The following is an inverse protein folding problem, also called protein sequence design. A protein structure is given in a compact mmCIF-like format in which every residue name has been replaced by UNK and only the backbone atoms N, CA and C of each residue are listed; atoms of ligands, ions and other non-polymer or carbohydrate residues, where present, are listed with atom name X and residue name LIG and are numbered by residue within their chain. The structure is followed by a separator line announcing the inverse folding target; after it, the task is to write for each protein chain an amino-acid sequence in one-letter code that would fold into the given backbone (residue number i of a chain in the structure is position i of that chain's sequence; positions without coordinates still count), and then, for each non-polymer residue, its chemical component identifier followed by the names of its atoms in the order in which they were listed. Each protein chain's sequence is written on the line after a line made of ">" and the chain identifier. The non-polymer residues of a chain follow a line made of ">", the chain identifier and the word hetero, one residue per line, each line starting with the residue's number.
data_IF_583015921716
#
_entry.id   IF_583015921716
#
_cell.length_a   1.000
_cell.length_b   1.000
_cell.length_c   1.000
_cell.angle_alpha   90.00
_cell.angle_beta   90.00
_cell.angle_gamma   90.00
#
_symmetry.space_group_name_H-M   'P 1'
#
loop_
_entity.id
_entity.type
_entity.pdbx_description
1 polymer ?
#
# COMPACT_ATOMS: atom_id res chain seq x y z
N UNK A 1 -4.49 -0.96 -25.92
CA UNK A 1 -3.19 -1.09 -24.68
C UNK A 1 -2.92 -2.26 -25.60
N UNK A 2 -2.70 -3.25 -24.95
CA UNK A 2 -1.46 -4.26 -25.38
C UNK A 2 -1.17 -4.69 -26.88
N UNK A 3 -1.70 -4.08 -27.87
CA UNK A 3 -1.39 -4.25 -29.46
C UNK A 3 -0.15 -3.04 -29.25
N UNK A 4 -0.30 -1.99 -28.38
CA UNK A 4 0.67 -0.49 -28.91
C UNK A 4 1.74 -1.43 -27.75
N UNK A 5 1.35 -1.83 -26.89
CA UNK A 5 2.54 -2.21 -25.82
C UNK A 5 3.82 -3.25 -26.38
N UNK A 6 2.73 -4.25 -27.50
CA UNK A 6 3.67 -5.33 -28.27
C UNK A 6 4.20 -4.37 -29.59
N UNK A 7 4.11 -3.35 -30.36
CA UNK A 7 4.68 -2.68 -31.27
C UNK A 7 5.52 -2.04 -30.59
N UNK A 8 5.67 -1.55 -29.78
CA UNK A 8 6.95 -0.42 -28.64
C UNK A 8 7.65 -1.29 -28.17
N UNK A 9 7.72 -2.73 -28.03
CA UNK A 9 8.31 -3.86 -27.14
C UNK A 9 8.12 -3.77 -25.89
N UNK A 10 7.34 -2.74 -25.22
CA UNK A 10 6.84 -2.80 -23.56
C UNK A 10 5.90 -3.92 -23.37
N UNK A 11 5.47 -4.83 -24.14
CA UNK A 11 4.44 -5.83 -23.72
C UNK A 11 5.30 -6.78 -22.97
N UNK A 12 4.17 -7.24 -21.48
CA UNK A 12 4.52 -8.19 -20.77
C UNK A 12 3.64 -9.59 -21.02
N UNK A 13 4.36 -10.45 -21.09
CA UNK A 13 3.73 -11.86 -21.65
C UNK A 13 3.08 -12.68 -20.53
N UNK A 14 2.00 -13.45 -20.60
CA UNK A 14 1.66 -14.43 -19.49
C UNK A 14 2.76 -15.09 -19.29
N UNK A 15 3.19 -15.09 -18.03
CA UNK A 15 3.89 -16.43 -17.57
C UNK A 15 5.24 -16.07 -17.53
N UNK A 16 5.67 -15.00 -18.14
CA UNK A 16 6.94 -14.27 -18.36
C UNK A 16 7.47 -13.37 -17.36
N UNK A 17 8.16 -13.55 -16.54
CA UNK A 17 8.96 -12.63 -15.44
C UNK A 17 10.71 -12.50 -15.12
N UNK A 18 11.18 -11.30 -14.58
CA UNK A 18 12.26 -11.40 -14.74
C UNK A 18 12.87 -12.43 -13.43
N UNK A 19 13.90 -12.62 -13.50
CA UNK A 19 14.68 -13.44 -13.01
C UNK A 19 14.40 -12.51 -11.52
N UNK A 20 14.11 -13.02 -10.09
CA UNK A 20 14.21 -12.41 -8.67
C UNK A 20 14.73 -13.13 -7.10
N UNK A 21 14.91 -12.23 -6.45
CA UNK A 21 15.66 -13.15 -5.24
C UNK A 21 15.00 -14.09 -4.27
N UNK A 22 15.59 -14.99 -3.99
CA UNK A 22 14.91 -15.97 -3.33
C UNK A 22 14.37 -15.00 -1.92
N UNK A 23 13.47 -15.49 -1.19
CA UNK A 23 13.00 -15.29 0.36
C UNK A 23 14.12 -15.20 1.20
N UNK A 24 14.57 -14.70 2.44
CA UNK A 24 15.80 -14.72 3.47
C UNK A 24 15.33 -15.97 3.96
N UNK A 25 16.64 -16.26 4.50
CA UNK A 25 16.10 -18.14 4.66
C UNK A 25 15.91 -17.93 6.86
N UNK A 26 16.20 -16.29 6.93
CA UNK A 26 15.73 -16.18 8.69
C UNK A 26 14.14 -16.13 8.36
N UNK A 27 13.32 -16.90 8.97
CA UNK A 27 12.19 -16.05 9.27
C UNK A 27 12.06 -15.07 10.58
N UNK A 28 11.32 -14.20 9.81
CA UNK A 28 10.98 -13.12 10.75
C UNK A 28 10.57 -13.29 12.37
N UNK A 29 10.32 -12.65 13.15
CA UNK A 29 9.72 -12.54 14.25
C UNK A 29 8.30 -12.39 14.46
N UNK A 30 7.82 -11.91 13.57
CA UNK A 30 6.28 -11.55 13.31
C UNK A 30 5.82 -11.98 11.45
N UNK A 31 4.64 -12.09 11.53
CA UNK A 31 3.72 -12.41 10.56
C UNK A 31 3.77 -11.07 9.56
N UNK A 32 3.06 -10.58 10.42
CA UNK A 32 2.82 -8.96 9.34
C UNK A 32 3.36 -8.38 10.27
N UNK A 33 3.63 -6.47 9.66
CA UNK A 33 3.63 -5.20 10.38
C UNK A 33 2.23 -4.47 9.45
N UNK A 34 1.81 -3.96 10.25
CA UNK A 34 1.00 -2.76 9.84
C UNK A 34 1.59 -1.91 9.76
N UNK A 35 1.71 -0.71 8.51
CA UNK A 35 2.33 0.75 8.24
C UNK A 35 1.22 1.73 8.33
N UNK A 36 1.48 2.83 8.98
CA UNK A 36 0.35 3.69 9.13
C UNK A 36 1.01 5.20 8.97
N UNK A 37 1.22 5.38 7.46
CA UNK A 37 1.81 7.25 7.54
C UNK A 37 0.60 7.73 8.00
N UNK A 38 1.08 9.10 8.48
CA UNK A 38 0.00 9.75 9.28
C UNK A 38 0.72 11.41 9.48
N UNK A 39 0.12 12.60 9.44
CA UNK A 39 0.32 14.02 9.57
C UNK A 39 -0.74 14.57 10.16
N UNK A 40 -0.83 15.08 11.45
CA UNK A 40 -1.73 15.98 11.53
C UNK A 40 -3.82 15.63 11.61
N UNK A 41 -3.78 14.13 11.95
CA UNK A 41 -4.88 13.29 12.02
C UNK A 41 -5.03 13.06 13.27
N UNK A 42 -5.18 13.48 14.64
CA UNK A 42 -5.17 12.41 15.61
C UNK A 42 -6.50 12.39 16.02
N UNK A 43 -7.58 12.95 15.38
CA UNK A 43 -9.11 12.32 15.41
C UNK A 43 -9.61 11.31 14.56
N UNK A 44 -8.56 10.44 13.49
CA UNK A 44 -8.73 9.16 12.99
C UNK A 44 -7.95 7.98 13.31
N UNK A 45 -6.47 8.38 13.64
CA UNK A 45 -5.47 7.49 14.03
C UNK A 45 -6.02 6.60 14.85
N UNK A 46 -6.76 7.14 16.10
CA UNK A 46 -7.12 5.90 17.03
C UNK A 46 -8.30 4.74 16.15
N UNK A 47 -8.89 5.16 15.77
CA UNK A 47 -10.01 3.71 14.42
C UNK A 47 -9.18 2.91 13.63
N UNK A 48 -7.69 3.36 13.10
CA UNK A 48 -7.15 2.92 12.67
C UNK A 48 -6.36 1.99 13.36
N UNK A 49 -5.52 2.29 14.21
CA UNK A 49 -5.01 1.59 15.14
C UNK A 49 -5.73 -0.18 16.07
N UNK A 50 -7.42 0.77 16.22
CA UNK A 50 -8.02 -0.47 16.55
C UNK A 50 -8.71 -1.28 15.59
N UNK A 51 -8.29 -1.17 14.36
CA UNK A 51 -8.86 -1.95 13.45
C UNK A 51 -7.27 -3.21 13.28
N UNK A 52 -6.22 -2.17 13.87
CA UNK A 52 -5.82 -3.50 13.52
C UNK A 52 -5.21 -4.11 14.75
N UNK A 53 -5.91 -3.92 15.78
CA UNK A 53 -5.86 -4.82 17.39
C UNK A 53 -6.95 -5.49 17.38
N UNK A 54 -7.96 -4.98 15.91
CA UNK A 54 -8.92 -6.59 16.05
C UNK A 54 -8.76 -7.23 14.98
N UNK A 55 -7.92 -7.39 14.58
CA UNK A 55 -7.20 -8.70 13.54
C UNK A 55 -7.70 -9.77 13.91
N UNK A 56 -7.60 -11.24 13.51
CA UNK A 56 -7.81 -12.47 13.78
C UNK A 56 -6.56 -12.70 13.96
N UNK A 57 -5.54 -12.51 13.05
CA UNK A 57 -4.29 -12.70 13.17
C UNK A 57 -3.76 -11.87 14.38
N UNK A 58 -3.11 -12.41 15.28
CA UNK A 58 -2.53 -11.61 16.61
C UNK A 58 -0.87 -11.51 16.28
N UNK A 59 -0.40 -12.40 16.02
CA UNK A 59 1.07 -12.66 15.14
C UNK A 59 1.39 -11.38 14.73
N UNK A 60 0.92 -9.89 14.48
CA UNK A 60 1.54 -8.63 13.87
C UNK A 60 1.22 -7.63 14.92
N UNK A 61 2.43 -6.28 14.21
CA UNK A 61 2.23 -5.50 14.88
C UNK A 61 1.91 -4.21 13.85
N UNK A 62 1.54 -3.17 14.87
CA UNK A 62 1.07 -1.67 14.56
C UNK A 62 2.70 -0.50 14.21
N UNK A 63 2.82 -0.06 13.13
CA UNK A 63 3.91 0.76 13.08
C UNK A 63 3.21 2.51 12.57
N UNK A 64 3.00 3.01 13.47
CA UNK A 64 2.85 4.37 13.29
C UNK A 64 3.80 5.73 12.95
N UNK A 65 3.40 6.30 11.89
CA UNK A 65 4.45 7.05 11.01
C UNK A 65 4.14 8.21 11.03
N UNK A 66 4.09 8.97 12.27
CA UNK A 66 4.19 10.29 12.35
C UNK A 66 4.99 11.27 11.88
N UNK A 67 4.75 11.90 10.59
CA UNK A 67 5.41 12.93 9.67
C UNK A 67 5.48 13.70 9.57
N UNK A 68 4.56 14.96 10.99
CA UNK A 68 4.47 16.28 11.30
C UNK A 68 5.28 16.77 11.76
N UNK A 69 6.46 15.92 12.93
CA UNK A 69 7.26 16.09 13.72
C UNK A 69 6.53 16.28 15.10
N UNK A 70 7.46 16.40 15.85
CA UNK A 70 6.78 16.65 16.96
C UNK A 70 5.90 17.85 17.71
N UNK A 71 5.54 18.20 17.22
CA UNK A 71 3.93 19.37 17.23
C UNK A 71 3.08 18.63 17.05
N UNK A 72 3.12 17.45 16.51
CA UNK A 72 2.12 16.60 15.87
C UNK A 72 1.32 15.69 16.78
N UNK A 73 0.20 16.53 17.33
CA UNK A 73 -1.16 16.09 17.63
C UNK A 73 -0.98 14.50 18.25
N UNK A 74 -0.73 14.12 16.62
CA UNK A 74 -1.73 12.82 16.44
C UNK A 74 -0.20 11.52 16.89
N UNK A 75 0.69 11.99 17.66
CA UNK A 75 1.96 11.46 18.73
C UNK A 75 1.69 10.91 19.59
N UNK A 76 0.52 11.72 20.36
CA UNK A 76 -0.23 11.96 21.90
C UNK A 76 -0.99 10.97 21.80
N UNK A 77 -2.10 10.72 20.40
CA UNK A 77 -3.05 9.82 20.68
C UNK A 77 -2.38 8.25 20.32
N UNK A 78 -1.27 7.99 19.79
CA UNK A 78 -0.47 6.77 19.82
C UNK A 78 -0.15 6.53 20.43
N UNK A 79 0.88 7.24 21.77
CA UNK A 79 1.35 6.90 22.72
C UNK A 79 0.14 6.36 23.70
N UNK A 80 -0.92 6.55 23.99
CA UNK A 80 -2.43 5.84 24.55
C UNK A 80 -2.39 4.62 24.28
N UNK A 81 -1.67 3.93 23.34
CA UNK A 81 -2.06 2.56 22.87
C UNK A 81 -0.45 1.94 23.21
N UNK A 82 0.21 2.46 23.54
CA UNK A 82 1.51 2.19 23.67
C UNK A 82 2.05 1.49 25.51
N UNK A 83 3.05 0.62 25.28
CA UNK A 83 3.08 0.07 26.87
C UNK A 83 3.00 1.71 27.57
N UNK A 84 2.41 0.93 28.63
CA UNK A 84 2.47 2.41 29.87
C UNK A 84 1.21 3.71 29.44
N UNK A 85 0.22 3.66 28.29
CA UNK A 85 -0.40 4.68 27.95
C UNK A 85 -1.94 3.85 28.50
N UNK A 86 -2.88 4.64 28.53
CA UNK A 86 -4.19 4.50 28.84
C UNK A 86 -5.07 3.26 28.23
N UNK A 87 -4.70 3.15 27.08
CA UNK A 87 -5.65 2.29 25.88
C UNK A 87 -4.65 1.08 25.68
N UNK A 88 -3.42 0.85 26.76
CA UNK A 88 -2.39 0.03 25.76
C UNK A 88 -3.10 -1.41 26.63
N UNK A 89 -3.46 -2.31 25.74
CA UNK A 89 -3.69 -4.19 26.05
C UNK A 89 -2.39 -5.12 25.86
N UNK A 90 -1.93 -5.65 26.67
CA UNK A 90 -0.74 -6.90 26.06
C UNK A 90 -1.60 -7.99 25.69
N UNK A 91 -2.59 -8.43 24.96
CA UNK A 91 -2.76 -9.04 24.83
C UNK A 91 -3.36 -8.66 22.96
N UNK A 92 -2.82 -7.13 23.04
CA UNK A 92 -3.38 -7.02 21.24
C UNK A 92 -1.81 -7.01 20.82
N UNK A 93 -2.13 -6.73 19.61
CA UNK A 93 -0.83 -6.42 18.54
C UNK A 93 -0.12 -5.59 19.00
N UNK A 94 1.67 -5.31 19.48
CA UNK A 94 2.32 -4.17 19.66
C UNK A 94 1.92 -3.17 18.83
N UNK A 95 1.96 -1.86 19.44
CA UNK A 95 2.04 -0.41 18.86
C UNK A 95 3.32 0.23 19.07
N UNK A 96 3.88 1.02 17.56
CA UNK A 96 5.22 1.48 17.90
C UNK A 96 4.84 2.58 17.09
N UNK A 97 5.08 4.10 17.68
CA UNK A 97 5.56 5.09 17.24
C UNK A 97 6.95 5.51 16.94
N UNK A 98 7.01 5.62 15.54
CA UNK A 98 7.96 7.08 14.86
C UNK A 98 7.64 8.31 14.44
N UNK A 99 8.36 8.80 14.93
CA UNK A 99 8.31 10.99 15.12
C UNK A 99 8.83 11.14 13.91
N UNK A 100 8.49 11.66 12.63
CA UNK A 100 9.03 12.52 11.80
C UNK A 100 9.36 13.73 11.30
N UNK A 101 9.92 14.55 11.27
CA UNK A 101 9.61 15.75 10.74
C UNK A 101 9.79 16.08 9.68
N UNK A 102 9.29 15.30 8.40
CA UNK A 102 9.48 15.14 6.76
C UNK A 102 8.20 14.19 6.41
N UNK A 103 6.99 15.78 5.39
CA UNK A 103 5.94 15.58 5.25
C UNK A 103 6.49 14.61 3.84
N UNK A 104 6.40 13.28 3.88
CA UNK A 104 7.01 12.27 2.65
C UNK A 104 6.16 10.88 2.95
N UNK A 105 5.29 10.63 2.44
CA UNK A 105 5.04 9.17 2.43
C UNK A 105 5.54 8.08 1.94
N UNK A 106 6.20 8.40 0.78
CA UNK A 106 7.17 7.30 0.49
C UNK A 106 8.90 7.38 1.30
N UNK A 107 9.08 7.87 2.12
CA UNK A 107 9.85 7.88 3.67
C UNK A 107 9.63 7.15 4.35
N UNK A 108 8.49 8.15 4.91
CA UNK A 108 7.55 6.79 5.88
C UNK A 108 7.22 5.41 5.84
N UNK A 109 6.95 4.95 4.33
CA UNK A 109 6.67 3.53 4.12
C UNK A 109 7.96 3.02 4.05
N UNK A 110 8.95 3.60 3.97
CA UNK A 110 10.57 2.85 3.77
C UNK A 110 11.01 2.65 5.38
N UNK A 111 10.90 4.13 5.85
CA UNK A 111 11.52 3.72 7.18
C UNK A 111 10.71 2.75 7.96
N UNK A 112 9.13 2.34 7.94
CA UNK A 112 8.58 1.58 8.38
C UNK A 112 8.87 0.55 8.00
N UNK A 113 8.63 -0.59 6.85
CA UNK A 113 9.61 -1.44 5.98
C UNK A 113 10.68 -1.85 6.88
N UNK A 114 11.78 -0.80 6.90
CA UNK A 114 13.26 -1.02 7.33
C UNK A 114 13.11 -1.37 8.87
N UNK A 115 12.01 -0.89 9.78
CA UNK A 115 11.86 -1.12 11.09
C UNK A 115 10.63 -2.51 11.52
N UNK A 116 10.62 -2.96 11.04
CA UNK A 116 9.12 -3.90 10.51
C UNK A 116 10.38 -5.30 10.93
N UNK A 117 9.42 -5.98 11.94
CA UNK A 117 10.06 -7.12 12.63
C UNK A 117 9.30 -8.79 11.84
N UNK A 118 8.43 -8.54 10.73
CA UNK A 118 7.51 -9.09 10.24
C UNK A 118 8.25 -9.25 8.69
N UNK A 119 7.32 -10.62 8.12
CA UNK A 119 7.70 -11.32 6.79
C UNK A 119 6.77 -10.38 6.00
N UNK A 120 5.73 -9.56 6.36
CA UNK A 120 4.68 -8.96 5.24
C UNK A 120 4.50 -7.77 5.86
N UNK A 121 4.62 -6.88 4.96
CA UNK A 121 4.25 -5.10 4.93
C UNK A 121 2.64 -5.27 4.68
N UNK A 122 1.71 -4.73 5.41
CA UNK A 122 0.71 -4.28 4.91
C UNK A 122 0.58 -2.68 5.50
N UNK A 123 -0.20 -1.99 4.01
CA UNK A 123 -0.15 -0.59 4.34
C UNK A 123 -1.63 -0.68 4.51
N UNK A 124 -1.78 0.98 5.65
CA UNK A 124 -3.26 0.88 5.73
C UNK A 124 -3.00 2.57 6.30
N UNK A 125 -4.14 3.18 5.71
CA UNK A 125 -4.18 5.15 5.52
C UNK A 125 -4.81 5.08 6.93
N UNK A 126 -4.47 6.75 7.48
CA UNK A 126 -4.65 6.87 8.46
C UNK A 126 -6.25 7.23 9.09
N UNK A 127 -6.43 7.15 8.47
CA UNK A 127 -8.27 7.83 8.39
C UNK A 127 -9.38 6.56 7.72
N UNK A 128 -8.31 5.23 7.16
CA UNK A 128 -9.13 4.03 7.04
C UNK A 128 -8.91 2.98 7.59
N UNK A 129 -9.89 2.13 7.54
CA UNK A 129 -9.66 1.17 8.57
C UNK A 129 -9.75 -0.60 8.06
N UNK A 130 -8.85 -1.64 8.30
CA UNK A 130 -8.74 -2.69 7.91
C UNK A 130 -10.13 -3.40 8.64
N UNK A 131 -10.65 -4.72 7.85
CA UNK A 131 -11.57 -5.40 8.50
C UNK A 131 -10.83 -6.79 9.11
N UNK A 132 -11.59 -7.64 10.41
CA UNK A 132 -10.90 -8.19 11.44
C UNK A 132 -10.68 -9.33 10.54
N UNK A 133 -10.61 -9.78 9.23
CA UNK A 133 -10.18 -10.72 8.93
C UNK A 133 -8.79 -10.44 8.08
N UNK A 134 -8.80 -9.10 7.28
CA UNK A 134 -8.19 -8.79 6.20
C UNK A 134 -7.26 -9.40 6.47
N UNK A 135 -5.97 -9.36 7.50
CA UNK A 135 -4.45 -9.78 7.14
C UNK A 135 -4.51 -11.79 6.92
N UNK A 136 -5.72 -12.59 7.71
CA UNK A 136 -5.66 -13.44 7.45
C UNK A 136 -6.29 -14.19 6.08
N UNK A 137 -6.75 -13.43 5.35
CA UNK A 137 -7.38 -13.38 3.96
C UNK A 137 -5.80 -12.54 2.96
N UNK A 138 -5.38 -12.19 3.06
CA UNK A 138 -4.21 -12.08 2.35
C UNK A 138 -3.12 -12.94 2.51
N UNK A 139 -3.02 -13.49 3.80
CA UNK A 139 -2.08 -14.51 4.07
C UNK A 139 -2.33 -15.85 2.96
N UNK A 140 -3.34 -16.16 3.30
CA UNK A 140 -4.25 -17.29 2.33
C UNK A 140 -3.67 -17.09 1.18
N UNK A 141 -3.93 -16.20 0.53
CA UNK A 141 -3.38 -15.75 -0.80
C UNK A 141 -1.93 -15.85 -1.04
N UNK A 142 -0.88 -15.90 -0.21
CA UNK A 142 0.58 -15.71 -0.32
C UNK A 142 0.89 -16.97 -0.24
N UNK A 143 0.48 -18.05 0.79
CA UNK A 143 0.48 -19.32 0.45
C UNK A 143 0.02 -20.01 -0.23
N UNK A 144 -1.05 -19.49 -0.81
CA UNK A 144 -1.55 -20.41 -2.29
C UNK A 144 -0.06 -20.64 -3.39
N UNK A 145 0.42 -19.29 -3.75
CA UNK A 145 1.55 -19.20 -4.52
C UNK A 145 2.78 -18.54 -4.18
N UNK A 146 4.01 -19.26 -4.17
CA UNK A 146 5.15 -18.46 -3.52
C UNK A 146 5.65 -17.73 -4.63
N UNK A 147 5.75 -17.60 -5.94
CA UNK A 147 5.80 -16.88 -6.66
C UNK A 147 4.60 -15.41 -6.90
N UNK A 148 3.50 -14.96 -5.86
CA UNK A 148 3.22 -13.70 -5.10
C UNK A 148 4.29 -12.39 -4.67
N UNK A 149 3.98 -11.12 -5.49
CA UNK A 149 5.31 -10.64 -4.88
C UNK A 149 4.10 -9.33 -4.20
N UNK A 150 3.00 -9.57 -4.15
CA UNK A 150 2.21 -8.81 -4.09
C UNK A 150 0.73 -8.76 -3.93
N UNK A 151 0.15 -8.52 -2.65
CA UNK A 151 -1.32 -8.65 -2.33
C UNK A 151 -2.65 -7.52 -2.90
N UNK A 152 -3.42 -7.21 -3.46
CA UNK A 152 -3.88 -6.41 -3.30
C UNK A 152 -5.29 -6.66 -2.64
N UNK A 153 -6.33 -5.87 -1.68
CA UNK A 153 -7.41 -6.39 -1.13
C UNK A 153 -8.92 -5.72 -2.54
N UNK A 154 -9.62 -5.58 -2.01
CA UNK A 154 -10.79 -4.71 -2.24
C UNK A 154 -11.41 -3.63 -0.94
N UNK A 155 -12.12 -2.87 -1.31
CA UNK A 155 -12.91 -2.39 -0.75
C UNK A 155 -14.15 -1.43 -0.47
N UNK A 156 -14.77 -0.94 0.57
CA UNK A 156 -16.14 -0.77 0.53
C UNK A 156 -15.61 0.54 1.24
N UNK A 157 -16.34 1.97 0.68
CA UNK A 157 -16.58 3.20 0.71
C UNK A 157 -17.73 3.19 2.42
N UNK A 158 -17.40 4.29 3.22
CA UNK A 158 -17.49 4.64 4.24
C UNK A 158 -17.73 6.06 4.32
N UNK A 159 -18.78 6.72 4.85
CA UNK A 159 -18.59 8.23 5.04
C UNK A 159 -19.00 8.26 6.39
N UNK A 160 -18.09 9.38 6.86
CA UNK A 160 -18.04 10.39 8.52
C UNK A 160 -18.86 10.84 8.23
N UNK A 161 -19.72 10.90 9.16
CA UNK A 161 -21.02 12.04 8.88
C UNK A 161 -20.14 12.90 10.33
N UNK A 162 -20.84 14.34 10.34
CA UNK A 162 -20.78 15.43 10.96
C UNK A 162 -20.94 14.93 12.19
N UNK A 163 -21.89 14.08 12.79
CA UNK A 163 -22.23 13.81 14.54
C UNK A 163 -20.58 12.41 14.46
N UNK A 164 -19.98 12.49 13.78
CA UNK A 164 -18.94 10.94 13.98
C UNK A 164 -19.56 9.38 13.44
N UNK A 165 -20.70 10.12 12.92
CA UNK A 165 -21.24 8.07 12.68
C UNK A 165 -20.66 7.91 11.43
N UNK A 166 -20.31 6.51 11.63
CA UNK A 166 -19.50 5.77 9.58
C UNK A 166 -20.73 5.20 9.06
N UNK A 167 -21.19 5.55 8.23
CA UNK A 167 -22.19 5.25 7.26
C UNK A 167 -22.10 4.42 6.01
N UNK A 168 -21.91 2.97 5.68
CA UNK A 168 -21.59 2.53 4.46
C UNK A 168 -22.36 2.87 3.11
N UNK A 169 -21.55 3.53 1.99
CA UNK A 169 -22.43 4.17 1.12
C UNK A 169 -22.60 2.95 0.02
N UNK A 170 -24.14 2.26 0.38
CA UNK A 170 -23.87 1.67 -0.34
C UNK A 170 -24.41 2.00 -1.84
N UNK A 171 -24.49 2.67 -2.45
CA UNK A 171 -24.48 3.07 -3.77
C UNK A 171 -23.43 2.98 -4.35
N UNK A 172 -22.25 3.17 -3.63
CA UNK A 172 -20.57 2.53 -4.27
C UNK A 172 -20.62 1.26 -4.21
N UNK A 173 -20.18 0.40 -5.08
CA UNK A 173 -20.37 -1.13 -5.53
C UNK A 173 -18.85 -1.09 -4.36
N UNK A 174 -18.43 -2.64 -3.96
CA UNK A 174 -17.18 -2.58 -3.63
C UNK A 174 -16.33 -2.47 -4.91
N UNK A 175 -15.09 -2.27 -4.26
CA UNK A 175 -14.05 -1.48 -5.39
C UNK A 175 -13.28 -3.21 -5.38
N UNK A 176 -13.06 -3.24 -6.71
CA UNK A 176 -12.19 -4.72 -6.84
C UNK A 176 -11.33 -4.62 -6.99
N UNK A 177 -10.57 -3.57 -8.67
CA UNK A 177 -9.61 -3.28 -9.53
C UNK A 177 -9.61 -4.78 -10.24
N UNK A 178 -11.13 -5.29 -10.90
CA UNK A 178 -10.70 -6.38 -11.53
C UNK A 178 -9.80 -6.15 -12.88
N UNK A 179 -9.85 -4.94 -13.40
CA UNK A 179 -9.28 -4.77 -14.98
C UNK A 179 -7.40 -5.26 -14.03
N UNK A 180 -7.21 -5.86 -13.13
CA UNK A 180 -5.90 -6.83 -13.30
C UNK A 180 -6.37 -8.29 -13.12
N UNK A 181 -6.27 -8.69 -14.27
CA UNK A 181 -6.56 -9.97 -14.43
C UNK A 181 -4.97 -10.84 -14.82
N UNK A 182 -5.17 -11.94 -14.50
CA UNK A 182 -3.67 -12.57 -14.45
C UNK A 182 -3.18 -12.81 -15.86
N UNK A 183 -4.51 -12.86 -17.03
CA UNK A 183 -3.94 -12.61 -18.24
C UNK A 183 -3.43 -11.36 -18.75
N UNK A 184 -3.41 -9.99 -18.48
CA UNK A 184 -3.31 -8.99 -19.06
C UNK A 184 -3.08 -7.83 -17.59
N UNK A 185 -3.36 -8.13 -16.33
CA UNK A 185 -3.67 -7.13 -15.38
C UNK A 185 -2.01 -6.24 -14.96
N UNK A 186 -0.84 -7.10 -15.71
CA UNK A 186 0.28 -6.24 -15.49
C UNK A 186 0.50 -5.17 -16.72
N UNK A 187 -0.26 -5.31 -17.65
CA UNK A 187 -0.27 -4.62 -18.44
C UNK A 187 -1.24 -3.30 -18.71
N UNK A 188 -2.23 -3.62 -18.01
CA UNK A 188 -3.14 -2.88 -17.70
C UNK A 188 -3.05 -1.68 -16.87
N UNK A 189 -2.26 -2.06 -15.71
CA UNK A 189 -1.23 -1.24 -14.83
C UNK A 189 -0.92 0.38 -15.62
N UNK A 190 -0.77 0.25 -16.76
CA UNK A 190 -0.32 1.42 -17.28
C UNK A 190 -1.48 2.43 -18.33
N UNK A 191 -2.58 1.84 -17.45
CA UNK A 191 -3.65 2.53 -18.07
C UNK A 191 -4.47 2.66 -16.90
N UNK A 192 -4.71 2.39 -15.62
CA UNK A 192 -5.52 2.61 -14.59
C UNK A 192 -4.57 3.64 -13.49
N UNK A 193 -5.06 4.25 -12.50
CA UNK A 193 -4.73 5.74 -11.89
C UNK A 193 -4.85 4.76 -10.33
N UNK A 194 -4.74 3.18 -9.87
CA UNK A 194 -4.47 3.46 -8.58
C UNK A 194 -3.96 1.73 -8.68
N UNK A 195 -3.22 1.71 -7.40
CA UNK A 195 -2.78 0.57 -6.83
C UNK A 195 -3.60 -0.46 -6.20
N UNK A 196 -5.28 -0.04 -6.11
CA UNK A 196 -5.77 -0.43 -4.78
C UNK A 196 -5.31 -0.48 -3.50
N UNK A 197 -6.51 -0.82 -2.42
CA UNK A 197 -6.17 -1.36 -1.27
C UNK A 197 -6.56 -2.52 -0.40
N UNK A 198 -6.38 -2.97 0.77
CA UNK A 198 -4.84 -2.34 1.05
C UNK A 198 -3.95 -2.56 0.07
N UNK A 199 -2.72 -2.37 0.58
CA UNK A 199 -1.31 -3.28 -0.44
C UNK A 199 -0.67 -4.21 0.74
N UNK A 200 -0.80 -5.29 0.34
CA UNK A 200 0.66 -6.11 1.03
C UNK A 200 1.69 -6.78 0.52
N UNK A 201 2.87 -6.80 0.91
CA UNK A 201 4.37 -6.85 -0.20
C UNK A 201 4.76 -7.89 0.79
N UNK A 202 5.54 -8.68 0.85
CA UNK A 202 6.68 -9.36 1.45
C UNK A 202 8.06 -8.37 1.57
N UNK A 203 8.48 -7.95 2.53
CA UNK A 203 9.54 -7.15 3.05
C UNK A 203 10.77 -6.94 2.14
N UNK A 204 11.18 -8.30 1.76
CA UNK A 204 12.16 -8.86 1.01
C UNK A 204 11.83 -8.36 -0.01
N UNK A 205 10.98 -8.13 -0.75
CA UNK A 205 10.43 -7.65 -1.77
C UNK A 205 10.16 -6.03 -2.22
N UNK A 206 9.99 -5.60 -1.05
CA UNK A 206 10.32 -4.14 -0.70
C UNK A 206 11.69 -3.22 -0.97
N UNK A 207 12.30 -4.74 -0.33
CA UNK A 207 13.91 -4.38 -0.62
C UNK A 207 14.29 -4.56 -1.99
N UNK A 208 14.19 -5.31 -2.60
CA UNK A 208 14.82 -5.88 -4.06
C UNK A 208 14.09 -4.96 -4.71
N UNK A 209 13.20 -4.23 -5.02
CA UNK A 209 12.98 -3.38 -5.75
C UNK A 209 13.09 -2.08 -5.44
N UNK A 210 13.86 -1.78 -4.54
CA UNK A 210 14.73 -0.20 -4.24
C UNK A 210 14.27 0.05 -3.41
N UNK A 211 12.98 -0.25 -2.57
CA UNK A 211 12.24 0.40 -1.45
C UNK A 211 11.13 1.59 -2.60
N UNK A 212 10.20 2.06 -1.79
CA UNK A 212 9.30 3.33 -2.13
C UNK A 212 9.78 4.38 -2.56
N UNK A 213 9.64 4.94 -3.89
CA UNK A 213 9.91 6.06 -4.21
C UNK A 213 9.89 7.62 -3.12
N UNK A 214 10.38 8.24 -2.89
CA UNK A 214 10.77 9.32 -2.55
C UNK A 214 9.93 10.65 -3.29
N UNK A 215 8.90 10.42 -3.47
CA UNK A 215 8.61 11.86 -4.81
C UNK A 215 8.13 13.42 -3.92
N UNK A 216 8.91 13.90 -4.68
CA UNK A 216 8.82 15.53 -3.89
C UNK A 216 9.00 16.46 -5.32
N UNK A 217 8.64 17.20 -4.69
CA UNK A 217 8.19 18.65 -5.70
C UNK A 217 9.47 18.98 -6.37
N UNK A 218 9.38 19.31 -7.92
CA UNK A 218 7.72 19.89 -8.53
C UNK A 218 6.61 18.78 -8.93
N UNK A 219 7.15 17.52 -8.76
CA UNK A 219 6.46 16.59 -9.44
C UNK A 219 5.38 16.14 -8.69
N UNK A 220 5.48 15.30 -7.57
CA UNK A 220 4.67 14.56 -6.98
C UNK A 220 4.46 14.53 -5.61
N UNK A 221 4.69 14.73 -5.00
CA UNK A 221 5.47 14.92 -3.38
C UNK A 221 3.88 14.12 -2.78
N UNK A 222 4.44 13.21 -1.74
CA UNK A 222 3.22 12.46 -1.01
C UNK A 222 2.12 11.77 -2.44
N UNK A 223 2.52 11.36 -4.06
CA UNK A 223 1.81 10.81 -4.41
C UNK A 223 2.56 9.77 -5.74
N UNK A 224 1.75 8.49 -5.41
CA UNK A 224 2.35 7.31 -6.81
C UNK A 224 4.16 6.91 -6.27
N UNK A 225 3.92 6.80 -4.93
CA UNK A 225 5.11 5.98 -4.72
C UNK A 225 4.60 4.89 -4.83
N UNK A 226 3.06 4.18 -4.55
CA UNK A 226 2.53 2.84 -4.68
C UNK A 226 2.05 2.48 -6.03
N UNK A 227 1.95 3.02 -6.89
CA UNK A 227 1.81 3.23 -8.16
C UNK A 227 2.91 2.90 -8.86
N UNK A 228 4.21 3.46 -8.52
CA UNK A 228 5.66 3.18 -9.13
C UNK A 228 5.89 1.41 -8.74
N UNK A 229 5.40 1.20 -7.16
CA UNK A 229 6.19 -0.03 -6.61
C UNK A 229 5.25 -1.15 -7.43
N UNK A 230 3.93 -1.13 -7.57
CA UNK A 230 3.21 -1.79 -8.22
C UNK A 230 4.07 -2.36 -9.73
N UNK A 231 4.34 -1.36 -10.28
CA UNK A 231 4.53 -1.48 -11.73
C UNK A 231 6.07 -2.03 -11.80
N UNK A 232 7.25 -1.73 -10.63
CA UNK A 232 7.81 -2.80 -10.33
C UNK A 232 8.09 -4.18 -10.57
N UNK A 233 7.07 -4.43 -9.21
CA UNK A 233 6.94 -5.70 -8.71
C UNK A 233 5.90 -6.73 -9.70
N UNK A 234 5.31 -6.04 -10.43
CA UNK A 234 4.72 -6.76 -11.63
C UNK A 234 5.72 -7.38 -12.76
N UNK A 235 6.60 -6.74 -12.95
CA UNK A 235 8.00 -7.22 -13.81
C UNK A 235 8.54 -8.53 -13.34
N UNK A 236 8.59 -8.97 -12.02
CA UNK A 236 9.28 -9.73 -11.41
C UNK A 236 8.37 -11.04 -10.97
N UNK A 237 6.89 -10.42 -10.48
CA UNK A 237 6.39 -11.33 -9.67
C UNK A 237 4.90 -11.43 -10.07
N UNK A 238 4.21 -12.61 -9.47
CA UNK A 238 2.50 -12.39 -9.33
C UNK A 238 1.79 -11.35 -8.77
N UNK A 239 0.89 -10.82 -8.71
CA UNK A 239 0.08 -10.18 -7.87
C UNK A 239 -1.33 -10.47 -7.53
N UNK A 240 -1.24 -11.14 -6.12
CA UNK A 240 -2.54 -11.99 -5.78
C UNK A 240 -3.52 -11.18 -5.13
N UNK A 241 -4.72 -11.65 -5.34
CA UNK A 241 -6.15 -10.55 -4.90
C UNK A 241 -7.08 -11.20 -3.84
N UNK A 242 -7.34 -9.97 -3.00
CA UNK A 242 -8.68 -10.70 -2.32
C UNK A 242 -9.67 -10.49 -2.78
N UNK A 243 -10.47 -10.73 -3.44
CA UNK A 243 -11.98 -10.28 -3.90
C UNK A 243 -12.76 -9.54 -3.12
N UNK A 244 -13.11 -10.52 -1.61
CA UNK A 244 -13.71 -10.07 -0.66
C UNK A 244 -13.41 -8.48 -0.15
N UNK A 245 -14.17 -7.77 0.38
CA UNK A 245 -14.18 -6.35 0.92
C UNK A 245 -13.39 -6.70 2.37
N UNK A 246 -11.96 -6.07 2.22
CA UNK A 246 -11.36 -6.44 3.66
C UNK A 246 -10.45 -5.13 3.92
N UNK A 247 -10.97 -3.91 3.29
CA UNK A 247 -10.40 -2.60 3.82
C UNK A 247 -11.91 -1.41 3.93
N UNK A 248 -11.70 -0.60 4.74
CA UNK A 248 -12.67 0.22 4.91
C UNK A 248 -12.08 1.47 4.35
N UNK A 249 -12.37 2.69 3.27
CA UNK A 249 -12.43 3.81 3.14
C UNK A 249 -13.06 4.46 3.67
N UNK A 250 -12.80 5.58 4.71
CA UNK A 250 -13.23 6.61 5.24
C UNK A 250 -13.57 7.75 4.77
N UNK A 251 -14.50 8.07 3.55
CA UNK A 251 -14.79 9.68 3.81
C UNK A 251 -14.84 10.42 4.07
N UNK A 252 -14.44 11.64 3.99
CA UNK A 252 -15.15 12.89 5.53
C UNK A 252 -14.28 13.87 4.47
N UNK A 253 -14.25 15.16 5.06
CA UNK A 253 -14.07 17.14 4.44
C UNK A 253 -12.47 17.22 4.45
N UNK A 254 -11.84 16.52 4.81
CA UNK A 254 -10.64 16.79 4.97
C UNK A 254 -9.75 15.58 4.07
N UNK A 255 -10.29 15.05 2.70
CA UNK A 255 -9.97 13.80 2.23
C UNK A 255 -8.86 14.48 1.16
N UNK A 256 -8.09 13.86 1.20
CA UNK A 256 -6.88 14.34 -0.04
C UNK A 256 -7.01 13.86 -1.11
N UNK A 257 -7.88 13.05 -1.66
CA UNK A 257 -8.03 12.31 -2.65
C UNK A 257 -9.41 12.96 -3.76
N UNK A 258 -10.43 14.08 -2.87
CA UNK A 258 -11.81 14.50 -3.36
C UNK A 258 -12.25 15.57 -3.47
N UNK A 259 -10.79 16.47 -2.68
CA UNK A 259 -11.16 17.56 -2.94
C UNK A 259 -9.53 18.85 -3.29
N UNK A 260 -9.23 18.23 -4.26
CA UNK A 260 -7.38 18.74 -4.90
C UNK A 260 -8.27 19.82 -5.98
N UNK A 261 -7.23 20.55 -6.38
CA UNK A 261 -7.54 21.35 -7.36
C UNK A 261 -7.15 21.07 -8.57
N UNK A 262 -7.40 21.84 -9.71
CA UNK A 262 -7.02 21.03 -11.43
C UNK A 262 -5.58 21.35 -11.43
N UNK A 263 -5.00 22.09 -10.74
CA UNK A 263 -3.26 22.26 -10.74
C UNK A 263 -2.54 20.76 -10.26
N UNK A 264 -3.03 20.38 -9.12
CA UNK A 264 -2.79 19.53 -8.67
C UNK A 264 -3.05 17.87 -9.29
N UNK A 265 -4.31 18.14 -9.98
CA UNK A 265 -4.64 16.96 -10.57
C UNK A 265 -3.40 17.29 -11.72
N UNK A 266 -3.52 17.74 -12.78
CA UNK A 266 -2.61 17.98 -13.33
C UNK A 266 -0.79 17.32 -13.38
N UNK A 267 -0.87 17.78 -12.15
CA UNK A 267 0.34 17.75 -11.77
C UNK A 267 0.74 16.22 -11.52
N UNK A 268 -0.29 15.85 -10.90
CA UNK A 268 -0.38 14.27 -10.30
C UNK A 268 -0.57 13.04 -11.42
N UNK A 269 -1.23 13.65 -12.30
CA UNK A 269 -0.84 12.73 -13.88
C UNK A 269 0.13 12.81 -14.51
N UNK A 270 0.75 14.11 -14.72
CA UNK A 270 1.85 14.28 -15.72
C UNK A 270 3.31 13.55 -14.48
N UNK A 271 3.24 13.14 -13.28
CA UNK A 271 3.84 12.01 -12.35
C UNK A 271 3.40 10.70 -12.84
N UNK A 272 2.47 10.83 -12.83
CA UNK A 272 1.65 8.99 -13.52
C UNK A 272 2.55 9.02 -14.67
N UNK A 273 2.10 9.63 -15.62
CA UNK A 273 2.74 9.54 -17.17
C UNK A 273 4.10 9.23 -17.24
N UNK A 274 5.02 10.09 -16.03
CA UNK A 274 6.80 9.85 -16.10
C UNK A 274 6.57 8.34 -15.83
N UNK A 275 5.95 8.01 -14.54
CA UNK A 275 6.14 6.16 -13.77
C UNK A 275 6.15 5.27 -15.00
N UNK A 276 5.01 6.10 -15.79
CA UNK A 276 3.95 5.13 -17.07
C UNK A 276 5.14 4.84 -18.03
N UNK A 277 6.16 5.70 -18.20
CA UNK A 277 7.21 5.79 -19.20
C UNK A 277 8.43 5.16 -19.06
N UNK A 278 8.35 5.64 -17.66
CA UNK A 278 9.60 4.63 -16.99
C UNK A 278 9.54 3.34 -17.13
N UNK A 279 8.07 2.90 -16.67
CA UNK A 279 7.62 0.95 -16.74
C UNK A 279 8.14 0.63 -18.32
N UNK A 280 7.39 1.55 -18.97
CA UNK A 280 7.86 1.29 -20.28
C UNK A 280 9.45 1.07 -20.65
N UNK A 281 10.17 2.08 -20.84
CA UNK A 281 11.70 1.86 -21.06
C UNK A 281 12.12 0.58 -20.15
N UNK A 282 11.87 0.39 -18.69
CA UNK A 282 12.27 -0.66 -18.11
C UNK A 282 12.04 -2.45 -18.92
N UNK A 283 10.61 -2.11 -19.43
CA UNK A 283 9.63 -3.19 -20.31
C UNK A 283 10.41 -3.77 -21.48
N UNK A 284 10.86 -2.62 -22.06
CA UNK A 284 11.72 -2.84 -23.48
C UNK A 284 12.65 -3.21 -23.15
N UNK A 285 13.62 -2.75 -22.24
CA UNK A 285 15.21 -3.82 -22.13
C UNK A 285 14.89 -4.73 -21.38
N UNK A 286 14.21 -5.40 -20.73
CA UNK A 286 13.95 -6.66 -20.28
C UNK A 286 13.80 -7.49 -21.74
N UNK A 287 12.37 -7.01 -22.55
CA UNK A 287 12.27 -8.05 -24.10
C UNK A 287 13.07 -7.95 -24.64
N UNK A 288 13.93 -7.04 -25.22
CA UNK A 288 15.28 -7.22 -26.13
C UNK A 288 16.56 -8.15 -25.72
N UNK A 289 16.69 -7.91 -24.30
CA UNK A 289 17.54 -8.60 -23.31
C UNK A 289 17.32 -10.35 -23.50
N UNK A 290 15.77 -10.65 -23.09
CA UNK A 290 15.26 -11.66 -23.70
C UNK A 290 15.22 -12.26 -24.91
N UNK A 291 15.60 -11.44 -26.15
CA UNK A 291 15.80 -11.88 -27.69
C UNK A 291 17.26 -11.95 -27.80
N UNK A 292 17.97 -11.96 -27.10
CA UNK A 292 19.17 -11.91 -27.01
C UNK A 292 20.11 -13.35 -26.75
N UNK A 293 18.91 -14.09 -25.72
CA UNK A 293 19.08 -15.78 -25.06
C UNK A 293 18.51 -16.58 -25.90
#
# INVERSE_FOLDING_TARGET
>A
VTEHLKRIDAYLAPGVFRDHQAPPAKEPELIASVIIPVGFRPEFIGTAIESVQAQTIQDIECIVMVNGGEEDPTADVVRKYMKGGEKYDSKKPDVRLVVLDINNIGLCLNIGSKLSRAKYYVQLDSDDRLKPDAVEKVLKVFESDPEIGMVIGSYEVWEKKDNGELVRMKEIPVVTHDEWTDDNGRNNLLRINGAGAPRCIPIHVIKEMGYFSINDDPHARNYGEDYEMVNKIAEYYRIGRVWDPIYEVVRHGGGTDHAIDQNTVDRNDNAKDDMRREAILRRQVFNRDRKKK
#
